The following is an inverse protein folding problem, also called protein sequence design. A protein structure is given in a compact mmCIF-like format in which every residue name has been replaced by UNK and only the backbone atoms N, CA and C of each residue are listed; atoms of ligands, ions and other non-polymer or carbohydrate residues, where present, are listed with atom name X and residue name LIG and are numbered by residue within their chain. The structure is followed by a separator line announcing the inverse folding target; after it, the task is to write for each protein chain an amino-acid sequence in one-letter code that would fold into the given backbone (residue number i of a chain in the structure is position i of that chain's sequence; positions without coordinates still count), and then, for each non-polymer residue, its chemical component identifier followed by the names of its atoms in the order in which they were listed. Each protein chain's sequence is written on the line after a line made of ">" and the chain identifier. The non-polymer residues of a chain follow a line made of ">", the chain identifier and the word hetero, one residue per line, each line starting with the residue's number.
data_IF_426173880437
#
_entry.id   IF_426173880437
#
_cell.length_a   1.000
_cell.length_b   1.000
_cell.length_c   1.000
_cell.angle_alpha   90.00
_cell.angle_beta   90.00
_cell.angle_gamma   90.00
#
_symmetry.space_group_name_H-M   'P 1'
#
loop_
_entity.id
_entity.type
_entity.pdbx_description
1 polymer ?
#
# COMPACT_ATOMS: atom_id res chain seq x y z
N UNK A 1 -36.17 20.42 -19.41
CA UNK A 1 -35.21 19.64 -19.70
C UNK A 1 -33.58 20.49 -20.05
N UNK A 2 -32.77 19.88 -18.97
CA UNK A 2 -31.43 20.97 -19.40
C UNK A 2 -30.66 20.06 -20.93
N UNK A 3 -30.27 20.97 -21.19
CA UNK A 3 -29.72 20.86 -22.41
C UNK A 3 -28.48 20.08 -22.54
N UNK A 4 -28.26 19.07 -23.38
CA UNK A 4 -27.14 18.43 -23.19
C UNK A 4 -25.69 18.87 -23.95
N UNK A 5 -26.02 20.57 -23.89
CA UNK A 5 -24.26 21.31 -23.99
C UNK A 5 -24.27 21.97 -22.64
N UNK A 6 -25.57 22.26 -21.68
CA UNK A 6 -25.26 22.27 -20.34
C UNK A 6 -24.33 21.49 -19.70
N UNK A 7 -24.63 19.99 -19.36
CA UNK A 7 -23.71 19.06 -19.60
C UNK A 7 -22.49 18.88 -19.54
N UNK A 8 -22.11 18.76 -21.49
CA UNK A 8 -20.84 18.93 -21.80
C UNK A 8 -19.84 20.24 -21.60
N UNK A 9 -20.42 21.94 -21.12
CA UNK A 9 -19.83 23.09 -20.65
C UNK A 9 -19.39 22.09 -19.04
N UNK A 10 -20.29 21.61 -18.51
CA UNK A 10 -20.75 21.30 -17.14
C UNK A 10 -19.00 20.44 -16.62
N UNK A 11 -18.81 19.27 -17.64
CA UNK A 11 -17.71 18.36 -17.45
C UNK A 11 -16.30 18.86 -18.30
N UNK A 12 -16.12 19.96 -19.23
CA UNK A 12 -15.27 20.56 -19.69
C UNK A 12 -14.94 21.56 -18.93
N UNK A 13 -15.39 22.10 -17.99
CA UNK A 13 -14.77 23.19 -16.82
C UNK A 13 -14.91 22.37 -15.73
N UNK A 14 -14.67 21.11 -15.41
CA UNK A 14 -14.38 20.29 -14.07
C UNK A 14 -13.26 19.80 -14.81
N UNK A 15 -12.97 18.75 -15.72
CA UNK A 15 -11.67 18.52 -15.95
C UNK A 15 -10.70 19.47 -16.35
N UNK A 16 -11.28 20.47 -16.78
CA UNK A 16 -9.81 21.56 -17.44
C UNK A 16 -9.74 21.80 -15.31
N UNK A 17 -10.26 22.28 -14.25
CA UNK A 17 -9.97 22.79 -13.05
C UNK A 17 -9.41 21.91 -12.51
N UNK A 18 -9.86 20.49 -12.56
CA UNK A 18 -8.74 19.06 -11.66
C UNK A 18 -7.59 19.38 -12.60
N UNK A 19 -7.31 19.13 -13.99
CA UNK A 19 -5.85 19.28 -14.45
C UNK A 19 -5.17 20.01 -14.33
N UNK A 20 -5.72 21.24 -13.77
CA UNK A 20 -4.43 22.73 -13.55
C UNK A 20 -4.43 22.35 -12.01
N UNK A 21 -5.53 21.92 -10.97
CA UNK A 21 -5.13 21.84 -9.78
C UNK A 21 -3.87 20.62 -9.70
N UNK A 22 -4.24 19.52 -10.40
CA UNK A 22 -3.29 18.47 -10.44
C UNK A 22 -2.17 19.00 -11.19
N UNK A 23 -1.99 19.19 -12.07
CA UNK A 23 -0.58 19.85 -12.47
C UNK A 23 0.27 21.55 -11.48
N UNK A 24 -0.33 21.40 -11.08
CA UNK A 24 -0.30 22.80 -9.95
C UNK A 24 0.21 21.86 -8.75
N UNK A 25 -0.18 20.88 -8.32
CA UNK A 25 0.39 19.68 -7.10
C UNK A 25 1.59 19.57 -7.07
N UNK A 26 1.75 18.49 -8.57
CA UNK A 26 2.75 17.98 -9.04
C UNK A 26 4.22 18.93 -9.05
N UNK A 27 3.71 20.22 -9.73
CA UNK A 27 4.72 21.41 -9.63
C UNK A 27 5.42 21.62 -8.34
N UNK A 28 4.13 22.12 -7.40
CA UNK A 28 4.79 21.92 -5.82
C UNK A 28 5.63 20.80 -5.75
N UNK A 29 5.52 20.01 -5.19
CA UNK A 29 6.09 18.73 -4.68
C UNK A 29 7.23 18.41 -5.58
N UNK A 30 7.28 18.73 -6.84
CA UNK A 30 8.54 18.82 -7.89
C UNK A 30 9.55 19.68 -7.04
N UNK A 31 9.09 21.25 -6.54
CA UNK A 31 9.94 21.75 -6.15
C UNK A 31 10.53 21.41 -4.88
N UNK A 32 9.63 21.12 -4.50
CA UNK A 32 9.88 20.67 -3.43
C UNK A 32 10.99 19.37 -2.83
N UNK A 33 10.54 18.96 -3.56
CA UNK A 33 11.81 17.73 -4.27
C UNK A 33 13.45 18.22 -4.70
N UNK A 34 12.86 19.37 -5.31
CA UNK A 34 14.18 19.91 -5.56
C UNK A 34 14.44 20.41 -4.24
N UNK A 35 14.44 21.58 -3.55
CA UNK A 35 14.35 22.31 -2.61
C UNK A 35 15.21 21.58 -1.72
N UNK A 36 14.30 20.37 -1.01
CA UNK A 36 15.25 19.70 -0.15
C UNK A 36 16.50 19.21 -0.57
N UNK A 37 16.67 18.30 -2.31
CA UNK A 37 17.86 17.93 -2.67
C UNK A 37 19.07 18.98 -2.50
N UNK A 38 18.48 20.28 -2.99
CA UNK A 38 19.97 21.15 -2.99
C UNK A 38 20.45 21.97 -1.19
N UNK A 39 19.46 21.70 -0.30
CA UNK A 39 19.83 21.42 0.94
C UNK A 39 20.08 22.45 1.90
N UNK A 40 18.36 22.84 1.92
CA UNK A 40 17.91 23.98 2.71
C UNK A 40 16.62 23.28 4.07
N UNK A 41 16.71 21.98 3.54
CA UNK A 41 15.84 21.49 5.01
C UNK A 41 16.06 20.14 4.70
N UNK A 42 16.94 19.66 6.02
CA UNK A 42 17.91 18.53 5.70
C UNK A 42 16.78 17.44 7.16
N UNK A 43 15.80 17.99 8.03
CA UNK A 43 14.96 17.51 8.67
C UNK A 43 13.31 16.88 8.28
N UNK A 44 12.78 17.34 7.02
CA UNK A 44 11.78 17.06 6.32
C UNK A 44 11.97 15.83 5.20
N UNK A 45 11.41 14.31 5.20
CA UNK A 45 11.73 13.67 4.32
C UNK A 45 10.83 14.16 2.90
N UNK A 46 11.23 13.85 2.10
CA UNK A 46 10.58 14.50 0.70
C UNK A 46 9.14 13.87 0.46
N UNK A 47 8.50 12.31 1.01
CA UNK A 47 7.39 12.05 1.09
C UNK A 47 6.51 12.76 2.19
N UNK A 48 7.29 13.32 3.32
CA UNK A 48 6.51 14.05 4.44
C UNK A 48 5.77 15.66 3.65
N UNK A 49 7.00 16.66 2.97
CA UNK A 49 6.68 17.46 2.78
C UNK A 49 5.61 17.54 1.13
N UNK A 50 5.70 15.94 0.41
CA UNK A 50 4.84 16.50 -0.53
C UNK A 50 3.32 15.64 0.16
N UNK A 51 3.46 14.85 1.02
CA UNK A 51 1.92 14.64 1.70
C UNK A 51 1.64 15.89 2.24
N UNK A 52 2.16 16.53 2.95
CA UNK A 52 1.88 17.94 3.38
C UNK A 52 1.50 19.20 2.81
N UNK A 53 2.21 19.52 1.44
CA UNK A 53 1.36 20.00 -0.12
C UNK A 53 0.12 19.20 -0.47
N UNK A 54 0.08 18.09 -0.29
CA UNK A 54 -1.40 17.65 -0.81
C UNK A 54 -2.46 18.34 0.27
N UNK A 55 -2.30 18.21 1.35
CA UNK A 55 -3.05 18.75 2.30
C UNK A 55 -3.43 19.71 2.30
N UNK A 56 -2.80 20.27 2.60
CA UNK A 56 -2.69 22.21 2.26
C UNK A 56 -3.75 22.72 1.40
N UNK A 57 -3.14 21.86 0.02
CA UNK A 57 -4.01 22.36 -1.52
C UNK A 57 -5.25 21.62 -1.36
N UNK A 58 -5.60 20.51 -0.83
CA UNK A 58 -6.80 20.50 -0.12
C UNK A 58 -7.73 20.98 0.71
N UNK A 59 -6.96 21.52 1.70
CA UNK A 59 -7.89 22.25 2.60
C UNK A 59 -7.98 23.70 1.93
N UNK A 60 -6.78 24.06 1.35
CA UNK A 60 -7.58 25.65 0.60
C UNK A 60 -8.32 25.32 -0.75
N UNK A 61 -8.51 24.13 -1.19
CA UNK A 61 -9.74 23.74 -2.56
C UNK A 61 -11.01 24.06 -1.54
N UNK A 62 -11.28 23.29 -0.45
CA UNK A 62 -12.29 22.87 0.11
C UNK A 62 -12.55 24.09 1.21
N UNK A 63 -11.97 25.48 1.54
CA UNK A 63 -12.17 26.70 1.64
C UNK A 63 -12.41 27.88 1.15
N UNK A 64 -12.10 27.70 -0.81
CA UNK A 64 -12.79 28.46 -2.02
C UNK A 64 -13.98 27.78 -2.33
N UNK A 65 -14.28 26.91 -1.93
CA UNK A 65 -15.81 26.26 -2.14
C UNK A 65 -15.47 25.61 -3.58
N UNK A 66 -14.68 25.40 -3.97
CA UNK A 66 -14.54 24.67 -5.58
C UNK A 66 -14.51 22.82 -5.17
N UNK A 67 -14.94 22.62 -3.95
CA UNK A 67 -15.30 21.12 -3.23
C UNK A 67 -16.08 20.74 -3.30
N UNK A 68 -17.58 21.17 -4.06
CA UNK A 68 -18.85 20.85 -4.00
C UNK A 68 -18.94 19.50 -4.68
N UNK A 69 -17.97 19.55 -6.10
CA UNK A 69 -18.56 18.46 -6.49
C UNK A 69 -17.41 17.40 -6.46
N UNK A 70 -17.74 15.90 -5.69
CA UNK A 70 -17.40 14.59 -5.76
C UNK A 70 -16.29 14.00 -6.73
N UNK A 71 -16.73 14.25 -7.75
CA UNK A 71 -15.50 14.42 -9.10
C UNK A 71 -14.19 15.42 -9.02
N UNK A 72 -14.23 16.18 -8.32
CA UNK A 72 -13.50 17.57 -8.72
C UNK A 72 -11.73 17.06 -8.40
N UNK A 73 -11.66 15.82 -7.60
CA UNK A 73 -10.56 15.40 -7.10
C UNK A 73 -10.29 14.00 -6.75
N UNK A 74 -11.18 13.03 -7.44
CA UNK A 74 -10.86 11.76 -7.46
C UNK A 74 -9.93 11.39 -8.15
N UNK A 75 -9.02 11.26 -8.16
CA UNK A 75 -7.88 10.41 -9.17
C UNK A 75 -8.29 8.83 -8.78
N UNK A 76 -8.38 8.54 -9.86
CA UNK A 76 -9.31 6.96 -10.48
C UNK A 76 -7.96 5.97 -9.65
N UNK A 77 -8.41 4.99 -8.61
CA UNK A 77 -7.99 3.65 -8.85
C UNK A 77 -7.15 3.17 -9.82
N UNK A 78 -7.73 2.92 -11.18
CA UNK A 78 -7.65 2.71 -11.86
C UNK A 78 -6.09 2.83 -12.56
N UNK A 79 -6.54 4.32 -12.98
CA UNK A 79 -4.98 5.36 -13.45
C UNK A 79 -3.70 4.96 -11.95
N UNK A 80 -4.24 4.72 -10.86
CA UNK A 80 -3.13 4.61 -10.19
C UNK A 80 -2.33 3.25 -10.45
N UNK A 81 -3.27 2.25 -10.66
CA UNK A 81 -2.96 0.66 -11.01
C UNK A 81 -2.69 -0.07 -12.04
N UNK A 82 -2.52 0.81 -13.23
CA UNK A 82 -2.55 0.70 -14.38
C UNK A 82 -1.67 1.94 -15.08
N UNK A 83 -1.32 2.99 -14.56
CA UNK A 83 -0.43 3.92 -15.77
C UNK A 83 0.81 4.07 -13.86
N UNK A 84 0.67 4.26 -12.94
CA UNK A 84 1.31 4.68 -12.28
C UNK A 84 2.65 3.42 -11.73
N UNK A 85 1.90 2.45 -11.10
CA UNK A 85 2.22 1.11 -10.48
C UNK A 85 3.14 0.62 -11.25
N UNK A 86 3.42 -0.04 -12.48
CA UNK A 86 3.81 -0.43 -12.85
C UNK A 86 5.13 0.20 -13.29
N UNK A 87 5.34 1.26 -13.88
CA UNK A 87 6.78 1.71 -14.19
C UNK A 87 7.75 1.96 -12.75
N UNK A 88 6.32 2.44 -11.33
CA UNK A 88 6.68 2.36 -10.08
C UNK A 88 7.82 1.13 -9.55
N UNK A 89 6.76 -0.07 -9.74
CA UNK A 89 7.42 -1.68 -8.82
C UNK A 89 9.04 -2.12 -11.04
N UNK A 90 8.67 -1.56 -11.72
CA UNK A 90 9.98 -1.83 -12.62
C UNK A 90 10.96 -1.05 -12.46
N UNK A 91 11.02 0.23 -12.18
CA UNK A 91 12.01 0.76 -11.63
C UNK A 91 12.87 0.38 -10.49
N UNK A 92 11.80 0.01 -9.46
CA UNK A 92 12.60 -0.62 -8.04
C UNK A 92 12.93 -2.47 -8.27
N UNK A 93 12.76 -2.24 -9.16
CA UNK A 93 13.05 -3.89 -9.44
C UNK A 93 14.31 -3.74 -10.29
N UNK A 94 14.13 -3.19 -11.01
CA UNK A 94 15.65 -3.11 -11.52
C UNK A 94 16.56 -2.66 -10.74
N UNK A 95 16.29 -1.54 -10.09
CA UNK A 95 17.50 -1.40 -8.55
C UNK A 95 17.71 -2.40 -7.95
N UNK A 96 17.48 -3.46 -7.78
CA UNK A 96 17.16 -4.69 -6.69
C UNK A 96 18.37 -5.83 -7.11
N UNK A 97 19.48 -6.11 -6.55
CA UNK A 97 20.10 -7.13 -6.57
C UNK A 97 19.68 -8.82 -6.47
N UNK A 98 19.41 -8.89 -7.04
CA UNK A 98 18.58 -10.28 -7.42
C UNK A 98 19.65 -11.74 -6.84
N UNK A 99 20.82 -11.30 -6.90
CA UNK A 99 21.08 -12.75 -6.17
C UNK A 99 21.47 -12.56 -4.47
N UNK A 100 21.72 -11.78 -4.00
CA UNK A 100 21.05 -11.00 -2.45
C UNK A 100 19.72 -11.45 -2.01
N UNK A 101 18.81 -10.76 -2.95
CA UNK A 101 17.24 -11.26 -2.89
C UNK A 101 17.23 -12.63 -2.70
N UNK A 102 17.72 -13.37 -3.65
CA UNK A 102 17.27 -14.78 -3.47
C UNK A 102 18.08 -15.75 -2.59
N UNK A 103 18.87 -15.38 -2.31
CA UNK A 103 20.02 -15.68 -0.70
C UNK A 103 19.23 -15.97 -0.02
N UNK A 104 18.27 -14.24 0.11
CA UNK A 104 17.76 -14.59 1.26
C UNK A 104 16.18 -14.30 1.36
N UNK A 105 15.79 -14.83 0.41
CA UNK A 105 14.17 -14.97 0.17
C UNK A 105 14.06 -15.38 1.45
N UNK A 106 14.06 -16.40 1.78
CA UNK A 106 13.14 -17.00 3.16
C UNK A 106 13.14 -15.99 4.17
N UNK A 107 14.23 -15.44 4.31
CA UNK A 107 13.75 -14.44 5.50
C UNK A 107 13.20 -13.17 5.27
N UNK A 108 13.27 -12.93 4.15
CA UNK A 108 12.41 -11.88 3.50
C UNK A 108 10.80 -12.21 3.26
N UNK A 109 10.35 -13.52 3.00
CA UNK A 109 9.20 -13.73 3.04
C UNK A 109 8.69 -14.26 4.69
N UNK A 110 9.29 -14.33 5.16
CA UNK A 110 9.74 -14.92 6.96
C UNK A 110 8.72 -13.54 7.32
N UNK A 111 9.54 -12.57 7.32
CA UNK A 111 9.30 -11.11 7.62
C UNK A 111 8.05 -10.16 7.09
N UNK A 112 8.01 -10.86 5.72
CA UNK A 112 6.71 -10.17 4.95
C UNK A 112 5.46 -10.53 5.25
N UNK A 113 5.25 -12.10 5.70
CA UNK A 113 4.45 -12.84 6.15
C UNK A 113 3.66 -12.58 7.45
N UNK A 114 4.52 -12.94 8.52
CA UNK A 114 4.46 -12.78 9.33
C UNK A 114 4.78 -11.71 10.38
N UNK A 115 5.72 -10.92 9.52
CA UNK A 115 5.65 -8.97 10.53
C UNK A 115 4.13 -8.37 9.98
N UNK A 116 3.97 -8.59 8.90
CA UNK A 116 2.69 -7.81 8.70
C UNK A 116 1.22 -8.29 9.08
N UNK A 117 1.15 -9.62 9.13
CA UNK A 117 0.17 -10.23 9.87
C UNK A 117 -0.17 -9.65 11.29
N UNK A 118 1.22 -10.01 12.08
CA UNK A 118 1.21 -9.45 13.62
C UNK A 118 1.00 -7.93 13.21
N UNK A 119 1.51 -7.32 12.61
CA UNK A 119 1.70 -5.48 12.39
C UNK A 119 -0.50 -4.99 12.53
N UNK A 120 -0.60 -6.07 11.74
CA UNK A 120 -2.14 -5.98 11.21
C UNK A 120 -3.28 -6.02 12.00
N UNK A 121 -2.99 -7.56 13.11
CA UNK A 121 -3.38 -8.26 14.09
C UNK A 121 -3.20 -7.07 15.13
N UNK A 122 -2.10 -6.64 15.82
CA UNK A 122 -1.90 -5.72 16.88
C UNK A 122 -2.82 -4.19 16.71
N UNK A 123 -2.61 -3.84 15.51
CA UNK A 123 -3.20 -2.73 14.93
C UNK A 123 -4.11 -2.34 14.92
N UNK A 124 -5.28 -3.59 14.51
CA UNK A 124 -6.40 -3.57 14.48
C UNK A 124 -7.18 -4.03 16.18
N UNK A 125 -6.10 -4.76 16.88
CA UNK A 125 -7.01 -4.94 18.34
C UNK A 125 -6.55 -3.51 18.89
N UNK A 126 -5.40 -2.70 18.99
CA UNK A 126 -5.40 -1.68 19.72
C UNK A 126 -6.26 -0.58 18.84
N UNK A 127 -6.35 -0.83 17.82
CA UNK A 127 -8.04 0.37 17.56
C UNK A 127 -9.43 -0.18 18.02
N UNK A 128 -9.50 -1.54 18.03
CA UNK A 128 -10.85 -1.86 18.65
C UNK A 128 -10.92 -1.73 20.09
N UNK A 129 -10.16 -2.15 20.89
CA UNK A 129 -9.98 -1.88 22.04
C UNK A 129 -9.96 -0.05 22.84
N UNK A 130 -9.04 0.55 21.84
CA UNK A 130 -9.26 2.19 22.33
C UNK A 130 -10.91 2.81 21.65
N UNK A 131 -11.17 2.48 20.70
CA UNK A 131 -12.63 2.80 20.05
C UNK A 131 -13.45 2.29 21.13
N UNK A 132 -13.47 1.23 21.98
CA UNK A 132 -14.43 0.44 22.85
C UNK A 132 -14.13 1.35 24.22
N UNK A 133 -13.27 1.81 24.04
CA UNK A 133 -12.95 2.30 25.96
C UNK A 133 -13.42 3.88 26.00
N UNK A 134 -13.05 3.54 26.97
CA UNK A 134 -14.30 4.88 28.10
C UNK A 134 -13.97 6.49 27.34
N UNK A 135 -12.62 6.46 26.65
CA UNK A 135 -12.03 7.86 26.08
C UNK A 135 -12.90 8.16 24.29
N UNK A 136 -13.50 7.11 23.91
CA UNK A 136 -14.50 7.17 22.54
C UNK A 136 -15.71 6.53 23.34
N UNK A 137 -16.23 5.25 23.58
CA UNK A 137 -16.94 4.98 23.73
C UNK A 137 -17.80 4.49 23.18
N UNK A 138 -17.54 4.28 21.56
CA UNK A 138 -18.06 3.18 21.03
C UNK A 138 -18.66 2.21 21.03
N UNK A 139 -20.20 1.66 20.89
CA UNK A 139 -20.74 0.48 20.88
C UNK A 139 -19.76 -0.59 20.15
N UNK A 140 -20.00 -1.82 20.68
CA UNK A 140 -18.67 -2.99 20.54
C UNK A 140 -20.07 -3.47 19.11
N UNK A 141 -19.91 -3.30 18.28
CA UNK A 141 -20.62 -3.87 17.13
C UNK A 141 -19.75 -4.68 16.34
N UNK A 142 -20.08 -5.75 15.58
CA UNK A 142 -20.03 -6.82 14.43
C UNK A 142 -19.30 -5.79 13.37
N UNK A 143 -19.75 -4.54 12.92
CA UNK A 143 -19.21 -3.39 12.16
C UNK A 143 -18.02 -2.81 12.52
N UNK A 144 -18.38 -2.39 13.88
CA UNK A 144 -16.69 -1.72 14.18
C UNK A 144 -15.81 -2.24 13.96
N UNK A 145 -16.03 -3.70 14.51
CA UNK A 145 -14.45 -4.66 14.63
C UNK A 145 -14.13 -5.01 12.96
N UNK A 146 -14.81 -5.02 12.48
CA UNK A 146 -15.03 -5.08 10.96
C UNK A 146 -14.15 -3.94 10.19
N UNK A 147 -14.83 -2.37 10.66
CA UNK A 147 -13.50 -1.37 10.20
C UNK A 147 -12.25 -1.28 10.79
N UNK A 148 -11.77 -2.22 12.15
CA UNK A 148 -10.71 -2.11 12.78
C UNK A 148 -9.95 -2.89 12.37
N UNK A 149 -10.74 -3.57 12.19
CA UNK A 149 -9.77 -5.40 11.24
C UNK A 149 -8.77 -5.08 10.00
N UNK A 150 -10.23 -4.18 8.63
CA UNK A 150 -10.08 -4.13 8.02
C UNK A 150 -8.90 -2.66 7.60
N UNK A 151 -8.98 -1.92 8.80
CA UNK A 151 -8.27 -0.71 8.61
C UNK A 151 -6.71 -1.20 9.31
N UNK A 152 -6.50 -2.29 10.34
CA UNK A 152 -5.45 -2.81 10.27
C UNK A 152 -4.72 -3.30 9.22
N UNK A 153 -5.11 -3.99 8.34
CA UNK A 153 -5.12 -4.57 7.54
C UNK A 153 -3.95 -3.95 6.25
N UNK A 154 -5.10 -1.93 6.09
CA UNK A 154 -5.02 -1.20 5.30
C UNK A 154 -3.48 -0.85 5.42
N UNK A 155 -3.14 -0.45 6.78
CA UNK A 155 -1.95 0.13 7.88
C UNK A 155 -0.66 -0.77 8.04
N UNK A 156 -0.78 -1.72 7.76
CA UNK A 156 0.35 -3.08 7.89
C UNK A 156 1.65 -2.98 6.82
N UNK A 157 1.24 -2.57 5.67
CA UNK A 157 2.14 -2.45 4.96
C UNK A 157 2.55 -1.23 4.43
N UNK A 158 3.98 -1.66 4.63
CA UNK A 158 5.40 -0.43 4.60
C UNK A 158 5.88 0.04 3.18
N UNK A 159 6.24 1.41 3.66
CA UNK A 159 6.58 2.34 2.22
C UNK A 159 8.44 1.88 2.66
N UNK A 160 9.14 1.13 1.69
CA UNK A 160 10.64 1.39 1.92
C UNK A 160 10.99 2.07 1.22
N UNK A 161 10.38 3.31 0.54
CA UNK A 161 11.07 4.47 -0.17
C UNK A 161 11.43 5.43 1.48
N UNK A 162 10.41 5.37 2.24
CA UNK A 162 10.49 6.16 3.42
C UNK A 162 12.26 5.75 4.18
N UNK A 163 11.83 4.29 4.13
CA UNK A 163 12.76 3.48 5.16
C UNK A 163 14.38 4.30 4.26
N UNK A 164 14.62 4.03 3.13
CA UNK A 164 15.27 3.61 2.20
C UNK A 164 16.25 5.38 2.20
N UNK A 165 14.98 6.52 2.46
CA UNK A 165 15.74 7.61 2.71
C UNK A 165 16.21 8.44 3.57
N UNK A 166 16.18 7.35 5.07
CA UNK A 166 16.50 7.31 6.47
C UNK A 166 18.22 6.80 6.15
N UNK A 167 17.85 5.42 5.41
CA UNK A 167 19.21 4.70 5.30
C UNK A 167 20.21 5.10 4.48
N UNK A 168 19.94 5.84 3.41
CA UNK A 168 20.83 6.49 2.12
C UNK A 168 21.39 7.78 2.66
N UNK A 169 20.96 8.61 3.93
CA UNK A 169 21.49 9.84 4.58
C UNK A 169 22.34 9.92 5.68
N UNK A 170 22.05 8.38 6.32
CA UNK A 170 23.39 8.10 7.31
C UNK A 170 24.94 7.58 6.50
N UNK A 171 25.92 8.22 7.59
CA UNK A 171 27.19 8.09 6.93
C UNK A 171 27.64 6.45 6.85
N UNK A 172 26.97 5.65 7.29
CA UNK A 172 27.04 4.53 6.97
C UNK A 172 26.51 3.79 5.93
N UNK A 173 27.23 3.89 4.81
CA UNK A 173 26.38 2.60 3.72
C UNK A 173 25.56 1.87 4.04
N UNK A 174 24.28 1.19 4.26
CA UNK A 174 23.81 0.29 4.34
C UNK A 174 24.40 -1.00 4.07
N UNK A 175 24.14 -2.43 4.43
CA UNK A 175 24.98 -3.34 4.04
C UNK A 175 23.74 -3.48 2.68
N UNK A 176 24.45 -3.80 1.56
CA UNK A 176 23.50 -4.65 0.64
C UNK A 176 22.92 -5.20 1.11
N UNK A 177 22.79 -6.52 2.35
CA UNK A 177 21.81 -7.25 2.56
C UNK A 177 20.84 -6.91 3.25
N UNK A 178 21.01 -5.40 3.93
CA UNK A 178 19.97 -4.92 4.92
C UNK A 178 19.05 -4.27 4.07
N UNK A 179 19.23 -3.49 2.92
CA UNK A 179 18.87 -3.06 1.73
C UNK A 179 17.73 -3.91 0.96
N UNK A 180 18.64 -5.26 0.50
CA UNK A 180 17.67 -5.95 -0.05
C UNK A 180 16.45 -6.61 0.72
N UNK A 181 16.92 -6.75 2.10
CA UNK A 181 15.97 -7.42 3.06
C UNK A 181 14.69 -6.84 3.10
N UNK A 182 15.04 -5.05 3.72
CA UNK A 182 13.64 -4.54 3.53
C UNK A 182 13.29 -4.00 2.64
N UNK A 183 13.68 -3.45 1.45
CA UNK A 183 13.06 -3.14 0.14
C UNK A 183 12.34 -4.50 -0.29
N UNK A 184 12.73 -5.89 -0.42
CA UNK A 184 12.38 -7.32 -0.15
C UNK A 184 10.91 -7.82 0.22
N UNK A 185 11.17 -7.21 1.97
CA UNK A 185 10.06 -7.20 2.75
C UNK A 185 8.95 -6.45 2.45
N UNK A 186 9.00 -5.07 2.20
CA UNK A 186 7.88 -3.72 1.91
C UNK A 186 7.40 -4.12 0.64
N UNK A 187 7.94 -4.67 -0.56
CA UNK A 187 7.27 -4.86 -1.66
C UNK A 187 6.25 -6.48 -1.45
N UNK A 188 6.61 -7.44 -0.52
CA UNK A 188 5.91 -8.67 -0.60
C UNK A 188 5.13 -8.51 0.33
N UNK A 189 4.78 -7.30 1.33
CA UNK A 189 3.87 -6.63 2.61
C UNK A 189 2.82 -6.58 2.05
N UNK A 190 3.05 -5.77 1.26
CA UNK A 190 1.63 -4.95 -0.14
C UNK A 190 0.72 -5.93 -0.36
N UNK A 191 1.50 -7.27 -1.49
CA UNK A 191 0.44 -8.68 -1.39
C UNK A 191 -0.40 -9.03 -0.15
N UNK A 192 0.49 -9.17 0.55
CA UNK A 192 -0.02 -9.77 2.24
C UNK A 192 -1.21 -8.72 2.69
N UNK A 193 -1.11 -7.83 3.20
CA UNK A 193 -1.67 -6.55 3.51
C UNK A 193 -2.98 -6.64 2.63
N UNK A 194 -3.20 -6.61 1.56
CA UNK A 194 -4.52 -6.76 0.23
C UNK A 194 -4.89 -8.47 0.48
N UNK A 195 -4.42 -9.19 0.69
CA UNK A 195 -5.08 -10.37 0.73
C UNK A 195 -6.14 -10.44 2.08
N UNK A 196 -5.09 -9.98 3.19
CA UNK A 196 -5.63 -9.62 4.73
C UNK A 196 -6.95 -9.12 4.65
N UNK A 197 -6.58 -7.76 4.00
CA UNK A 197 -7.84 -6.90 4.01
C UNK A 197 -9.38 -7.40 3.27
N UNK A 198 -8.72 -8.08 2.07
CA UNK A 198 -9.95 -8.86 1.00
C UNK A 198 -10.76 -10.42 2.14
N UNK A 199 -9.80 -10.34 3.07
CA UNK A 199 -9.79 -11.74 4.05
C UNK A 199 -10.80 -11.08 5.40
N UNK A 200 -10.48 -9.88 5.62
CA UNK A 200 -11.58 -9.15 6.30
C UNK A 200 -12.94 -8.82 5.84
N UNK A 201 -12.47 -8.03 4.63
CA UNK A 201 -14.03 -8.13 4.14
C UNK A 201 -14.73 -8.78 4.24
N UNK A 202 -14.84 -9.95 3.33
CA UNK A 202 -15.28 -11.12 3.46
C UNK A 202 -16.01 -11.39 4.67
N UNK A 203 -15.29 -11.44 5.86
CA UNK A 203 -15.67 -12.37 7.21
C UNK A 203 -16.58 -11.14 7.82
N UNK A 204 -16.29 -9.98 7.88
CA UNK A 204 -17.27 -8.93 8.58
C UNK A 204 -18.11 -8.39 7.86
N UNK A 205 -18.04 -8.06 6.60
CA UNK A 205 -19.26 -7.11 5.49
C UNK A 205 -19.98 -8.53 4.49
N UNK A 206 -19.79 -9.50 4.44
CA UNK A 206 -20.51 -10.48 3.14
C UNK A 206 -21.88 -10.68 4.07
N UNK A 207 -23.33 -10.92 3.77
CA UNK A 207 -23.74 -10.96 3.84
C UNK A 207 -23.81 -12.72 4.31
N UNK A 208 -24.55 -12.96 5.16
CA UNK A 208 -24.04 -14.39 5.95
C UNK A 208 -24.34 -15.77 4.80
N UNK A 209 -24.46 -16.01 3.81
CA UNK A 209 -24.92 -17.19 3.49
C UNK A 209 -23.51 -17.57 3.00
N UNK A 210 -23.13 -19.11 3.04
CA UNK A 210 -22.45 -19.76 2.49
C UNK A 210 -20.84 -19.61 3.33
N UNK A 211 -21.13 -20.25 4.51
CA UNK A 211 -19.97 -21.21 5.43
C UNK A 211 -19.92 -21.38 6.51
N UNK A 212 -20.52 -22.67 7.22
CA UNK A 212 -20.86 -23.18 8.19
C UNK A 212 -19.78 -23.85 8.74
N UNK A 213 -19.35 -23.49 10.08
CA UNK A 213 -18.06 -24.37 11.11
C UNK A 213 -16.86 -23.98 10.54
N UNK A 214 -15.71 -23.56 11.65
CA UNK A 214 -14.66 -23.21 11.80
C UNK A 214 -13.89 -22.77 11.05
N UNK A 215 -14.42 -22.32 10.17
CA UNK A 215 -13.89 -21.09 8.95
C UNK A 215 -13.91 -19.69 9.74
N UNK A 216 -14.17 -19.48 10.61
CA UNK A 216 -14.38 -18.06 11.34
C UNK A 216 -13.37 -17.08 11.93
N UNK A 217 -11.87 -17.50 11.61
CA UNK A 217 -11.11 -16.83 11.88
C UNK A 217 -10.75 -16.41 10.78
N UNK A 218 -10.81 -14.90 10.47
CA UNK A 218 -10.20 -14.19 9.70
C UNK A 218 -8.26 -14.98 9.13
N UNK A 219 -7.65 -14.89 10.28
CA UNK A 219 -6.55 -15.36 10.18
C UNK A 219 -6.60 -17.10 10.01
N UNK A 220 -7.41 -17.88 10.25
CA UNK A 220 -7.33 -19.85 9.74
C UNK A 220 -7.68 -19.31 8.19
N UNK A 221 -8.31 -18.67 7.45
CA UNK A 221 -8.78 -18.76 6.65
C UNK A 221 -7.77 -17.81 5.45
N UNK A 222 -6.76 -17.10 6.08
CA UNK A 222 -5.68 -16.98 5.34
C UNK A 222 -4.71 -17.57 5.69
N UNK A 223 -4.30 -18.12 7.08
CA UNK A 223 -3.18 -18.77 6.89
C UNK A 223 -3.55 -20.36 5.58
N UNK A 224 -4.61 -20.64 5.74
CA UNK A 224 -5.06 -21.95 4.85
C UNK A 224 -5.28 -21.78 3.37
N UNK A 225 -5.96 -20.04 3.19
CA UNK A 225 -5.58 -19.76 1.87
C UNK A 225 -4.47 -19.44 1.68
N UNK A 226 -3.58 -18.89 2.11
CA UNK A 226 -1.80 -18.57 1.90
C UNK A 226 -0.84 -19.86 1.61
N UNK A 227 -1.53 -21.17 2.68
CA UNK A 227 -0.74 -21.87 2.05
C UNK A 227 -1.40 -22.85 0.86
N UNK A 228 -1.90 -22.72 0.13
CA UNK A 228 -2.69 -23.36 -1.04
C UNK A 228 -2.35 -22.27 -2.20
N UNK A 229 -2.28 -20.97 -1.85
CA UNK A 229 -2.25 -20.55 -3.17
C UNK A 229 -0.71 -19.60 -2.77
N UNK A 230 0.20 -20.27 -2.18
CA UNK A 230 1.45 -19.17 -1.83
C UNK A 230 1.95 -19.39 -3.54
N UNK A 231 2.98 -18.01 -3.50
CA UNK A 231 4.11 -17.72 -4.14
C UNK A 231 5.07 -18.74 -4.32
N UNK A 232 5.48 -19.35 -2.72
CA UNK A 232 6.49 -19.90 -2.09
C UNK A 232 6.38 -21.38 -2.78
N UNK A 233 5.01 -21.97 -3.08
CA UNK A 233 4.94 -22.87 -3.36
C UNK A 233 5.12 -23.07 -5.02
N UNK A 234 4.44 -22.09 -5.30
CA UNK A 234 4.71 -21.81 -7.13
C UNK A 234 6.39 -21.63 -7.65
N UNK A 235 6.83 -20.53 -6.81
CA UNK A 235 8.03 -20.14 -7.09
C UNK A 235 9.02 -21.55 -6.63
N UNK A 236 9.27 -22.14 -5.36
CA UNK A 236 9.67 -23.80 -5.24
C UNK A 236 9.45 -24.56 -6.25
N UNK A 237 8.48 -24.69 -6.85
CA UNK A 237 7.73 -25.65 -7.85
C UNK A 237 8.65 -25.18 -9.30
N UNK A 238 8.74 -24.12 -9.33
CA UNK A 238 9.35 -23.70 -10.80
C UNK A 238 11.00 -24.12 -10.77
N UNK A 239 11.17 -23.17 -9.68
CA UNK A 239 12.72 -23.54 -9.48
C UNK A 239 13.31 -24.84 -9.12
N UNK A 240 12.28 -26.08 -8.55
CA UNK A 240 12.44 -27.66 -8.76
C UNK A 240 12.52 -27.79 -10.03
N UNK A 241 12.12 -27.56 -11.09
CA UNK A 241 11.75 -27.91 -11.91
C UNK A 241 12.35 -27.24 -13.54
N UNK A 242 12.78 -26.32 -13.00
CA UNK A 242 14.10 -25.40 -13.78
C UNK A 242 15.54 -26.40 -13.82
N UNK A 243 16.06 -26.72 -12.21
CA UNK A 243 16.92 -27.60 -10.98
C UNK A 243 16.86 -28.76 -11.95
N UNK A 244 15.97 -29.83 -12.53
CA UNK A 244 15.45 -30.90 -12.63
C UNK A 244 16.24 -30.92 -14.36
N UNK A 245 15.65 -30.01 -15.12
CA UNK A 245 15.46 -29.77 -16.42
C UNK A 245 16.90 -29.20 -16.64
N UNK A 246 17.92 -28.61 -16.04
CA UNK A 246 18.99 -28.36 -16.22
C UNK A 246 19.98 -29.74 -15.87
N UNK A 247 19.50 -30.77 -14.80
CA UNK A 247 20.66 -31.99 -14.58
C UNK A 247 20.00 -32.85 -15.76
N UNK A 248 18.60 -33.24 -16.56
CA UNK A 248 18.57 -33.80 -17.79
C UNK A 248 19.50 -33.18 -18.81
N UNK A 249 19.91 -32.12 -19.06
CA UNK A 249 20.71 -31.59 -20.11
C UNK A 249 22.12 -31.78 -20.48
N UNK A 250 22.71 -31.88 -19.02
CA UNK A 250 23.90 -32.07 -18.50
C UNK A 250 24.27 -33.67 -18.06
N UNK A 251 23.44 -34.28 -18.78
CA UNK A 251 23.85 -35.81 -18.61
C UNK A 251 23.56 -36.87 -20.33
#
# INVERSE_FOLDING_TARGET
>A
MPSLDDDASAYESVVSVNSVLFSAGLLLTFVWGYLVNTGSVKHISQSTGAVLIGFIMGVVIRLLGVADRKEMLGMSAELFYFALLPPIIFDASFSLNTNMFMNNLTSILTFAFIGTTISAYVTSIGLWTFSTSWLVGLKNTEALRGYCMTFGALISSTDPVAVMALMGGSKYRPNKTLHSLVFGESVLNDAVAIVLFAAYQQAYFSPRGTSSGLAQSPLLHFLTGSIERSPVRFLAGTFVKAQSTLSTLVT
#
